data_IF_659461275700
#
_entry.id   IF_659461275700
#
_cell.length_a   1.000
_cell.length_b   1.000
_cell.length_c   1.000
_cell.angle_alpha   90.00
_cell.angle_beta   90.00
_cell.angle_gamma   90.00
#
_symmetry.space_group_name_H-M   'P 1'
#
loop_
_entity.id
_entity.type
_entity.pdbx_description
1 polymer ?
#
# COMPACT_ATOMS: atom_id res chain seq x y z
N UNK A 1 5.45 20.18 7.58
CA UNK A 1 4.89 19.13 7.07
C UNK A 1 4.40 19.67 5.61
N UNK A 2 4.67 18.80 4.16
CA UNK A 2 4.94 18.73 3.18
C UNK A 2 3.22 18.09 2.93
N UNK A 3 2.30 18.78 1.59
CA UNK A 3 0.68 17.96 1.21
C UNK A 3 1.69 17.75 -0.49
N UNK A 4 0.93 16.77 -0.68
CA UNK A 4 0.66 16.22 -1.82
C UNK A 4 -0.56 15.91 -2.22
N UNK A 5 -0.72 16.25 -3.55
CA UNK A 5 -2.23 16.16 -3.83
C UNK A 5 -2.17 15.68 -5.37
N UNK A 6 -2.73 14.51 -5.52
CA UNK A 6 -2.42 13.48 -7.18
C UNK A 6 -3.74 13.47 -7.67
N UNK A 7 -3.82 14.15 -8.77
CA UNK A 7 -4.43 14.01 -9.70
C UNK A 7 -4.61 12.72 -10.64
N UNK A 8 -5.84 12.05 -11.37
CA UNK A 8 -4.99 10.91 -12.19
C UNK A 8 -6.37 11.12 -12.59
N UNK A 9 -6.51 11.06 -14.27
CA UNK A 9 -8.01 10.91 -15.09
C UNK A 9 -7.37 9.49 -15.66
N UNK A 10 -7.90 8.17 -15.52
CA UNK A 10 -7.33 6.80 -15.60
C UNK A 10 -8.25 6.41 -16.65
N UNK A 11 -7.34 6.37 -17.97
CA UNK A 11 -7.59 5.36 -18.92
C UNK A 11 -7.57 4.14 -19.51
N UNK A 12 -6.73 3.90 -18.05
CA UNK A 12 -6.01 2.17 -18.18
C UNK A 12 -6.83 1.28 -17.59
N UNK A 13 -6.59 0.15 -18.47
CA UNK A 13 -7.50 -1.19 -17.31
C UNK A 13 -6.32 -2.17 -16.52
N UNK A 14 -6.75 -2.97 -15.79
CA UNK A 14 -5.93 -4.16 -15.23
C UNK A 14 -4.51 -3.54 -14.56
N UNK A 15 -4.52 -2.26 -13.92
CA UNK A 15 -3.12 -1.71 -13.48
C UNK A 15 -3.16 -1.39 -11.99
N UNK A 16 -2.33 -0.92 -11.30
CA UNK A 16 -1.94 -0.40 -10.08
C UNK A 16 -0.89 0.21 -9.89
N UNK A 17 -1.89 1.87 -9.53
CA UNK A 17 -0.98 3.41 -9.18
C UNK A 17 -0.88 3.16 -7.66
N UNK A 18 0.90 3.59 -7.62
CA UNK A 18 1.11 3.64 -6.52
C UNK A 18 2.07 5.12 -6.24
N UNK A 19 2.13 5.39 -5.10
CA UNK A 19 2.95 6.54 -4.54
C UNK A 19 4.04 5.72 -3.38
N UNK A 20 5.72 6.04 -4.33
CA UNK A 20 6.57 5.51 -3.62
C UNK A 20 7.25 6.49 -2.90
N UNK A 21 7.16 6.52 -1.18
CA UNK A 21 8.44 7.66 -0.17
C UNK A 21 9.38 6.71 -0.02
N UNK A 22 10.47 7.19 -0.69
CA UNK A 22 11.63 6.32 -0.34
C UNK A 22 12.19 7.12 1.32
N UNK A 23 12.13 6.52 2.25
CA UNK A 23 12.13 7.20 3.85
C UNK A 23 13.32 7.77 4.50
N UNK A 24 14.51 6.98 4.27
CA UNK A 24 16.04 7.10 3.81
C UNK A 24 16.38 6.59 5.01
N UNK A 25 15.50 5.69 6.06
CA UNK A 25 15.97 5.14 7.01
C UNK A 25 15.36 3.60 6.75
N UNK A 26 16.63 2.73 7.88
CA UNK A 26 16.66 1.03 7.63
C UNK A 26 15.26 0.73 8.73
N UNK A 27 14.36 1.12 8.20
CA UNK A 27 12.83 0.70 9.25
C UNK A 27 12.95 -0.66 9.42
N UNK A 28 13.15 -1.66 10.01
CA UNK A 28 12.79 -2.96 9.99
C UNK A 28 11.33 -3.34 10.86
N UNK A 29 10.38 -2.61 11.36
CA UNK A 29 9.34 -2.42 11.79
C UNK A 29 8.19 -0.60 10.65
N UNK A 30 7.36 -1.66 10.81
CA UNK A 30 6.60 -0.01 10.63
C UNK A 30 4.89 -0.27 11.76
N UNK A 31 4.91 1.57 11.88
CA UNK A 31 4.05 2.21 12.20
C UNK A 31 2.78 1.76 11.70
N UNK A 32 1.31 1.65 11.87
CA UNK A 32 0.10 1.59 10.75
C UNK A 32 -0.74 1.77 11.59
N UNK A 33 -1.75 2.48 11.25
CA UNK A 33 -2.96 3.29 11.72
C UNK A 33 -3.75 1.91 12.16
N UNK A 34 -4.53 1.95 12.87
CA UNK A 34 -6.00 0.90 12.87
C UNK A 34 -6.60 1.53 13.99
N UNK A 35 -7.84 0.41 13.82
CA UNK A 35 -9.35 0.65 14.93
C UNK A 35 -8.39 1.05 15.91
N UNK A 36 -9.00 2.14 16.90
CA UNK A 36 -8.41 2.76 17.81
C UNK A 36 -6.55 2.52 18.29
N UNK A 37 -6.11 2.21 17.74
CA UNK A 37 -4.71 1.61 18.10
C UNK A 37 -3.91 2.42 16.32
N UNK A 38 -1.98 2.29 16.96
CA UNK A 38 -1.42 2.16 16.07
C UNK A 38 -0.25 0.99 16.45
N UNK A 39 -0.64 -0.23 15.59
CA UNK A 39 -0.01 -1.52 15.42
C UNK A 39 1.52 -1.37 15.15
N UNK A 40 2.36 -1.85 15.75
CA UNK A 40 3.73 -2.21 15.17
C UNK A 40 3.76 -3.31 14.18
N UNK A 41 4.16 -3.16 12.96
CA UNK A 41 4.14 -5.12 12.12
C UNK A 41 5.78 -4.75 11.37
N UNK A 42 6.18 -6.25 11.27
CA UNK A 42 7.37 -6.01 10.62
C UNK A 42 7.41 -5.65 9.30
N UNK A 43 8.55 -4.46 8.64
CA UNK A 43 8.12 -4.23 7.43
C UNK A 43 8.38 -5.37 6.09
N UNK A 44 8.91 -6.41 6.17
CA UNK A 44 8.75 -7.46 5.49
C UNK A 44 8.05 -8.48 6.58
N UNK A 45 7.41 -9.53 6.14
CA UNK A 45 6.69 -10.39 6.21
C UNK A 45 7.30 -11.60 5.70
N UNK A 46 7.74 -12.87 6.28
CA UNK A 46 8.40 -14.24 5.72
C UNK A 46 6.71 -14.76 5.22
N UNK A 47 6.94 -15.80 4.14
CA UNK A 47 6.26 -16.36 3.73
C UNK A 47 6.37 -17.65 4.81
N UNK A 48 4.89 -17.97 5.03
CA UNK A 48 4.60 -19.44 6.11
C UNK A 48 4.75 -20.09 4.83
N UNK A 49 5.17 -21.34 5.19
CA UNK A 49 5.58 -22.59 4.20
C UNK A 49 4.45 -23.16 3.91
N UNK A 50 3.06 -23.31 5.46
CA UNK A 50 2.02 -23.73 5.35
C UNK A 50 0.93 -23.07 4.75
N UNK A 51 1.00 -22.00 4.01
CA UNK A 51 0.00 -20.78 3.04
C UNK A 51 0.04 -21.82 2.47
N UNK A 52 -1.25 -21.77 1.91
CA UNK A 52 -1.59 -22.39 0.63
C UNK A 52 -1.69 -21.37 -0.41
N UNK A 53 -1.42 -19.96 0.12
CA UNK A 53 -1.62 -18.92 -1.49
C UNK A 53 0.28 -17.97 -0.85
N UNK A 54 0.99 -18.37 -2.29
CA UNK A 54 1.77 -16.93 -1.31
C UNK A 54 1.77 -15.59 -1.00
N UNK A 55 2.79 -15.48 -0.09
CA UNK A 55 2.81 -14.36 0.81
C UNK A 55 2.48 -12.59 -0.18
N UNK A 56 1.77 -11.82 0.24
CA UNK A 56 1.56 -10.83 -0.33
C UNK A 56 2.05 -9.53 0.03
N UNK A 57 2.98 -8.89 0.09
CA UNK A 57 3.63 -7.92 0.60
C UNK A 57 2.39 -6.51 1.29
N UNK A 58 1.46 -6.71 0.64
CA UNK A 58 0.74 -5.39 1.15
C UNK A 58 -0.33 -5.85 1.97
N UNK A 59 0.03 -4.42 3.30
CA UNK A 59 -0.71 -4.70 4.48
C UNK A 59 -2.07 -3.83 4.41
N UNK A 60 -2.64 -3.52 5.21
CA UNK A 60 -4.34 -2.40 5.36
C UNK A 60 -3.33 -1.54 6.99
N UNK A 61 -3.59 -0.10 6.19
CA UNK A 61 -3.55 0.68 7.34
C UNK A 61 -4.28 1.44 7.07
N UNK A 62 -4.66 2.53 8.44
CA UNK A 62 -5.55 3.56 8.63
C UNK A 62 -5.62 4.99 8.74
N UNK A 63 -5.41 5.72 7.75
CA UNK A 63 -5.11 7.05 7.75
C UNK A 63 -3.72 7.51 8.17
N UNK A 64 -2.50 6.69 8.59
CA UNK A 64 -1.51 7.05 8.79
C UNK A 64 -0.41 5.86 8.78
N UNK A 65 0.81 5.89 8.62
CA UNK A 65 1.79 5.14 7.78
C UNK A 65 3.13 5.67 8.66
N UNK A 66 3.93 5.02 9.27
CA UNK A 66 5.16 5.14 10.17
C UNK A 66 6.66 4.46 9.49
N UNK A 67 7.43 5.07 9.27
CA UNK A 67 8.59 4.16 9.81
C UNK A 67 9.82 5.23 10.22
N UNK A 68 10.51 4.82 11.07
CA UNK A 68 11.81 5.60 12.08
C UNK A 68 12.60 4.33 12.29
N UNK A 69 14.16 5.25 12.72
CA UNK A 69 14.82 4.49 13.33
C UNK A 69 15.39 5.40 14.21
N UNK A 70 16.74 4.71 15.26
CA UNK A 70 17.15 5.85 15.91
C UNK A 70 18.03 7.17 15.30
N UNK A 71 16.98 8.34 15.04
CA UNK A 71 17.60 9.71 14.93
C UNK A 71 16.53 10.19 13.72
N UNK A 72 15.32 9.46 13.36
CA UNK A 72 14.46 10.58 12.85
C UNK A 72 13.75 9.45 11.70
N UNK A 73 12.77 10.00 11.24
CA UNK A 73 11.81 8.79 10.43
C UNK A 73 11.06 9.66 9.46
N UNK A 74 9.60 9.13 8.81
CA UNK A 74 8.83 9.36 8.07
C UNK A 74 7.38 9.28 8.79
N UNK A 75 6.45 10.15 9.01
CA UNK A 75 5.35 9.87 8.87
C UNK A 75 4.16 10.34 8.18
N UNK A 76 3.74 8.96 7.27
CA UNK A 76 2.53 9.59 6.20
C UNK A 76 0.93 9.81 6.91
N UNK A 77 0.44 10.78 6.37
CA UNK A 77 -1.22 10.92 6.80
C UNK A 77 -1.72 10.68 5.51
N UNK A 78 -2.65 9.54 4.97
CA UNK A 78 -3.06 9.35 3.40
C UNK A 78 -4.81 8.76 4.15
N UNK A 79 -5.52 9.75 4.58
CA UNK A 79 -6.62 9.67 4.83
C UNK A 79 -7.42 8.29 3.44
N UNK A 80 -8.16 7.95 3.61
CA UNK A 80 -9.03 7.05 2.21
C UNK A 80 -7.97 6.17 1.43
N UNK A 81 -6.82 6.21 2.05
CA UNK A 81 -6.33 4.73 1.26
C UNK A 81 -6.11 3.96 2.81
N UNK A 82 -5.76 2.79 2.00
CA UNK A 82 -6.13 1.87 2.98
C UNK A 82 -5.23 0.20 2.50
N UNK A 83 -4.51 0.51 1.70
CA UNK A 83 -3.26 -0.36 1.20
C UNK A 83 -1.93 0.13 0.89
N UNK A 84 -1.19 -0.52 1.93
CA UNK A 84 0.89 -0.06 1.67
C UNK A 84 1.45 -1.18 1.58
N UNK A 85 2.42 -1.13 1.24
CA UNK A 85 3.57 -1.87 1.18
C UNK A 85 4.95 -1.30 1.73
N UNK A 86 5.92 -2.26 2.82
CA UNK A 86 6.49 -1.44 2.97
C UNK A 86 8.14 -2.14 2.04
N UNK A 87 8.86 -1.74 1.21
CA UNK A 87 9.90 -2.45 0.65
C UNK A 87 11.34 -1.72 0.86
N UNK A 88 12.32 -3.00 1.76
CA UNK A 88 13.06 -3.05 2.16
C UNK A 88 14.33 -3.04 0.99
N UNK A 89 15.73 -2.40 0.86
CA UNK A 89 16.23 -2.49 -0.04
C UNK A 89 17.33 -1.83 0.42
N UNK A 90 18.77 -1.77 -0.52
CA UNK A 90 20.05 -1.07 0.25
C UNK A 90 19.95 0.56 0.19
N UNK A 91 18.99 0.95 -0.57
CA UNK A 91 19.19 3.07 0.02
C UNK A 91 18.22 3.05 1.01
N UNK A 92 17.78 1.87 2.29
CA UNK A 92 16.17 2.05 2.81
C UNK A 92 14.78 1.45 2.72
N UNK A 93 14.40 1.77 3.84
CA UNK A 93 13.37 1.20 4.18
C UNK A 93 12.08 2.25 2.92
N UNK A 94 11.44 1.91 1.42
CA UNK A 94 10.60 3.12 0.80
C UNK A 94 9.05 2.08 1.69
N UNK A 95 8.18 3.19 1.52
CA UNK A 95 6.44 3.23 1.79
C UNK A 95 5.91 3.38 0.75
N UNK A 96 5.32 2.46 -0.02
CA UNK A 96 4.37 2.78 -0.67
C UNK A 96 3.07 2.20 -0.44
N UNK A 97 2.32 3.75 -1.03
CA UNK A 97 1.05 3.52 -0.69
C UNK A 97 -0.21 3.82 -1.69
N UNK A 98 -0.78 2.24 -1.86
CA UNK A 98 -1.79 2.21 -3.16
C UNK A 98 -2.62 3.14 -3.13
N UNK A 99 -2.43 3.85 -4.86
CA UNK A 99 -3.36 5.05 -4.74
C UNK A 99 -5.06 4.53 -5.60
N UNK A 100 -4.25 3.85 -6.66
CA UNK A 100 -5.72 3.52 -7.76
C UNK A 100 -5.06 1.45 -7.68
N UNK A 101 -6.27 0.85 -8.13
CA UNK A 101 -6.24 -0.28 -8.15
C UNK A 101 -7.22 -0.84 -8.99
N UNK A 102 -7.22 -0.43 -10.72
CA UNK A 102 -8.47 -0.53 -11.46
C UNK A 102 -8.07 -2.83 -11.53
N UNK A 103 -9.47 -3.19 -12.15
CA UNK A 103 -9.54 -4.59 -12.21
C UNK A 103 -10.81 -4.90 -12.84
N UNK A 104 -10.70 -5.41 -13.50
CA UNK A 104 -12.29 -5.98 -15.02
C UNK A 104 -13.40 -6.80 -14.35
N UNK A 105 -13.08 -7.16 -12.97
CA UNK A 105 -13.46 -8.92 -12.67
C UNK A 105 -14.09 -8.85 -11.37
N UNK A 106 -15.06 -9.58 -11.00
CA UNK A 106 -14.82 -10.24 -9.42
C UNK A 106 -14.13 -10.78 -8.78
N UNK A 107 -13.60 -11.59 -9.68
CA UNK A 107 -13.09 -13.06 -9.31
C UNK A 107 -12.22 -13.47 -11.02
N UNK A 108 -11.30 -13.74 -10.95
CA UNK A 108 -10.95 -14.40 -12.18
C UNK A 108 -9.53 -15.34 -11.74
N UNK A 109 -8.40 -16.14 -12.51
CA UNK A 109 -7.89 -17.04 -12.76
C UNK A 109 -6.46 -16.09 -13.09
N UNK A 110 -5.23 -16.82 -13.06
CA UNK A 110 -3.81 -16.18 -13.93
C UNK A 110 -3.38 -15.28 -13.14
N UNK A 111 -3.64 -14.85 -11.37
CA UNK A 111 -2.59 -14.32 -10.75
C UNK A 111 -1.63 -15.14 -10.17
N UNK A 112 -0.26 -14.56 -10.14
CA UNK A 112 0.65 -14.96 -9.26
C UNK A 112 0.79 -15.34 -8.07
N UNK A 113 0.13 -14.26 -7.59
CA UNK A 113 -0.31 -14.39 -5.97
C UNK A 113 -1.50 -15.53 -5.72
N UNK A 114 -2.20 -16.07 -7.03
CA UNK A 114 -3.47 -16.97 -6.48
C UNK A 114 -3.70 -17.66 -7.43
N UNK A 115 -3.60 -18.92 -7.70
CA UNK A 115 -3.77 -20.32 -8.56
C UNK A 115 -5.27 -20.46 -9.16
N UNK A 116 -6.15 -19.99 -8.05
CA UNK A 116 -7.54 -20.62 -8.36
C UNK A 116 -8.42 -19.49 -7.45
N UNK A 117 -8.96 -19.35 -8.46
CA UNK A 117 -10.35 -18.53 -8.66
C UNK A 117 -10.83 -18.65 -7.09
N UNK A 118 -11.57 -17.05 -6.15
CA UNK A 118 -11.86 -16.76 -4.75
C UNK A 118 -13.65 -16.84 -5.10
N UNK A 119 -14.21 -16.46 -6.26
CA UNK A 119 -15.19 -16.71 -6.52
C UNK A 119 -16.07 -16.90 -7.75
N UNK A 120 -17.04 -16.35 -8.09
CA UNK A 120 -17.85 -16.56 -9.43
C UNK A 120 -16.79 -15.55 -10.51
N UNK A 121 -16.74 -16.19 -11.87
CA UNK A 121 -16.00 -14.66 -12.86
C UNK A 121 -17.57 -13.84 -13.53
N UNK A 122 -17.36 -12.81 -12.45
CA UNK A 122 -18.61 -11.97 -12.49
C UNK A 122 -17.65 -10.70 -13.43
N UNK A 123 -18.18 -10.00 -14.66
CA UNK A 123 -17.58 -8.70 -15.10
C UNK A 123 -17.74 -7.84 -13.99
N UNK A 124 -17.29 -6.70 -13.67
CA UNK A 124 -17.32 -5.67 -13.10
C UNK A 124 -16.62 -4.37 -13.75
N UNK A 125 -17.43 -3.81 -14.87
CA UNK A 125 -16.40 -2.87 -15.40
C UNK A 125 -16.61 -1.67 -14.88
N UNK A 126 -17.05 -1.27 -14.11
CA UNK A 126 -16.81 -0.25 -13.06
C UNK A 126 -15.32 0.10 -11.62
N UNK A 127 -15.27 -1.13 -11.71
CA UNK A 127 -14.19 -1.42 -10.84
C UNK A 127 -12.53 -1.56 -11.54
N UNK A 128 -12.94 -1.01 -12.89
CA UNK A 128 -11.59 -0.64 -13.70
C UNK A 128 -11.43 0.76 -13.22
N UNK A 129 -12.34 1.62 -12.28
CA UNK A 129 -11.80 2.88 -11.60
C UNK A 129 -11.46 4.43 -13.00
N UNK A 130 -12.50 4.09 -13.91
CA UNK A 130 -12.31 5.28 -15.55
C UNK A 130 -12.73 6.80 -14.77
N UNK A 131 -11.67 7.40 -15.31
CA UNK A 131 -11.96 8.25 -15.03
C UNK A 131 -11.06 9.44 -14.26
N UNK A 132 -11.87 11.01 -13.78
CA UNK A 132 -11.14 11.42 -13.14
C UNK A 132 -10.97 11.08 -11.18
N UNK A 133 -9.97 10.81 -10.61
CA UNK A 133 -9.69 10.48 -8.93
C UNK A 133 -8.80 11.58 -8.57
N UNK A 134 -9.17 12.01 -7.55
CA UNK A 134 -8.20 12.67 -6.68
C UNK A 134 -7.97 12.25 -5.31
N UNK A 135 -6.91 12.14 -4.71
CA UNK A 135 -6.14 11.50 -3.40
C UNK A 135 -5.05 12.24 -3.30
N UNK A 136 -5.18 12.42 -1.58
CA UNK A 136 -4.45 14.22 -1.17
C UNK A 136 -3.49 13.05 0.39
N UNK A 137 -2.30 13.14 0.43
CA UNK A 137 -1.82 12.51 1.26
C UNK A 137 -0.83 13.82 2.10
N UNK A 138 -0.68 14.11 3.13
CA UNK A 138 0.63 14.89 4.29
C UNK A 138 1.50 13.58 4.05
N UNK A 139 2.53 14.42 4.34
CA UNK A 139 3.88 14.05 4.64
C UNK A 139 5.06 14.57 5.72
N UNK A 140 5.08 13.88 7.11
CA UNK A 140 5.71 15.22 8.13
C UNK A 140 7.16 13.95 8.27
N UNK A 141 8.34 14.23 8.39
CA UNK A 141 9.88 14.55 8.68
C UNK A 141 9.48 14.01 10.24
N UNK A 142 10.27 13.31 10.80
CA UNK A 142 10.06 12.89 12.11
C UNK A 142 12.11 13.23 12.83
N UNK A 143 11.68 14.32 13.39
CA UNK A 143 13.82 14.49 13.86
C UNK A 143 13.26 14.91 15.53
N UNK A 144 13.77 13.82 16.09
CA UNK A 144 14.28 13.39 17.46
C UNK A 144 14.72 14.95 18.02
#
# INVERSE_FOLDING_TARGET
>A
MVEVETWVNNSCEDHRLRLHVPTGVNAKNVHAGAAFDVIERPANWPHHPGWEQPHVPTQHFSDMLMAEEDGGGIALFCPGSNEYEAITGDDGTTLAITLLRSTGYLSRDGFASRRNRAGPVFAAPGAQCKGGDLHSMGTIGLRR
#
